data_IF_656042408897
#
_entry.id   IF_656042408897
#
_cell.length_a   1.000
_cell.length_b   1.000
_cell.length_c   1.000
_cell.angle_alpha   90.00
_cell.angle_beta   90.00
_cell.angle_gamma   90.00
#
_symmetry.space_group_name_H-M   'P 1'
#
loop_
_entity.id
_entity.type
_entity.pdbx_description
1 polymer ?
#
# COMPACT_ATOMS: atom_id res chain seq x y z
N UNK A 1 8.56 1.32 2.96
CA UNK A 1 7.92 2.50 3.17
C UNK A 1 7.14 3.19 2.41
N UNK A 2 6.53 4.24 3.84
CA UNK A 2 5.10 4.96 3.30
C UNK A 2 5.34 6.60 2.97
N UNK A 3 5.62 6.81 1.71
CA UNK A 3 6.19 8.74 1.94
C UNK A 3 7.33 8.96 2.47
N UNK A 4 8.34 7.95 2.74
CA UNK A 4 9.42 8.01 3.27
C UNK A 4 9.03 8.18 5.22
N UNK A 5 8.59 7.00 5.63
CA UNK A 5 8.23 7.10 6.78
C UNK A 5 7.78 5.45 6.87
N UNK A 6 8.27 5.14 8.12
CA UNK A 6 8.32 3.62 8.77
C UNK A 6 6.82 3.43 9.32
N UNK A 7 6.17 2.61 8.16
CA UNK A 7 5.05 2.24 9.16
C UNK A 7 4.90 0.31 9.24
N UNK A 8 4.17 0.11 10.21
CA UNK A 8 4.33 -1.18 10.48
C UNK A 8 3.29 -1.72 9.73
N UNK A 9 2.86 -2.83 8.73
CA UNK A 9 2.19 -3.50 8.48
C UNK A 9 1.91 -5.05 8.91
N UNK A 10 0.81 -5.82 8.86
CA UNK A 10 0.97 -7.35 8.71
C UNK A 10 1.33 -7.94 7.77
N UNK A 11 2.49 -9.15 7.54
CA UNK A 11 2.88 -9.30 6.51
C UNK A 11 1.66 -10.22 5.94
N UNK A 12 2.02 -9.87 4.44
CA UNK A 12 0.86 -10.32 3.29
C UNK A 12 0.33 -12.04 3.74
N UNK A 13 1.04 -13.25 4.08
CA UNK A 13 0.72 -14.39 4.41
C UNK A 13 -0.40 -14.34 5.63
N UNK A 14 -0.30 -13.59 5.98
CA UNK A 14 -0.95 -13.28 7.39
C UNK A 14 -2.68 -12.62 7.68
N UNK A 15 -2.39 -12.38 5.88
CA UNK A 15 -4.09 -11.57 5.57
C UNK A 15 -5.05 -12.49 5.67
N UNK A 16 -6.37 -12.08 6.60
CA UNK A 16 -7.40 -13.08 6.07
C UNK A 16 -8.22 -12.44 4.84
N UNK A 17 -8.64 -13.37 4.10
CA UNK A 17 -9.13 -13.47 2.74
C UNK A 17 -10.39 -12.39 3.14
N UNK A 18 -10.68 -11.87 3.76
CA UNK A 18 -11.93 -10.71 3.90
C UNK A 18 -11.22 -9.73 3.75
N UNK A 19 -10.01 -9.63 4.04
CA UNK A 19 -9.46 -7.94 4.00
C UNK A 19 -8.90 -8.22 2.99
N UNK A 20 -8.19 -9.24 2.21
CA UNK A 20 -7.80 -9.08 0.88
C UNK A 20 -8.77 -8.84 -0.50
N UNK A 21 -10.13 -9.20 0.08
CA UNK A 21 -11.52 -8.78 -0.58
C UNK A 21 -11.60 -7.11 -0.55
N UNK A 22 -11.35 -6.81 0.85
CA UNK A 22 -11.15 -5.12 0.51
C UNK A 22 -10.16 -4.43 -0.52
N UNK A 23 -9.51 -5.00 -0.43
CA UNK A 23 -8.37 -4.61 -1.50
C UNK A 23 -8.68 -4.40 -3.00
N UNK A 24 -9.47 -5.70 -3.17
CA UNK A 24 -9.94 -6.14 -4.07
C UNK A 24 -11.08 -5.16 -4.96
N UNK A 25 -11.49 -4.65 -3.78
CA UNK A 25 -12.68 -3.71 -4.31
C UNK A 25 -12.63 -2.65 -3.89
N UNK A 26 -11.37 -2.33 -3.87
CA UNK A 26 -10.84 -0.91 -4.08
C UNK A 26 -10.99 -0.20 -2.58
N UNK A 27 -11.55 -0.93 -1.70
CA UNK A 27 -11.80 0.00 -0.57
C UNK A 27 -10.16 0.07 0.51
N UNK A 28 -9.43 0.30 -0.30
CA UNK A 28 -7.92 0.77 0.18
C UNK A 28 -8.17 1.39 2.25
N UNK A 29 -8.91 2.61 2.14
CA UNK A 29 -8.93 2.97 3.35
C UNK A 29 -8.89 2.01 4.45
N UNK A 30 -10.31 1.56 4.21
CA UNK A 30 -10.86 -0.13 5.39
C UNK A 30 -9.38 -1.20 5.47
N UNK A 31 -9.32 -1.54 4.28
CA UNK A 31 -8.01 -2.40 4.06
C UNK A 31 -6.56 -1.61 5.15
N UNK A 32 -6.48 -0.85 5.34
CA UNK A 32 -5.35 -0.23 5.77
C UNK A 32 -5.80 0.20 7.38
N UNK A 33 -6.32 0.42 7.75
CA UNK A 33 -7.11 0.63 9.13
C UNK A 33 -6.92 -0.83 9.67
N UNK A 34 -7.01 -1.64 8.90
CA UNK A 34 -7.23 -3.65 9.45
C UNK A 34 -5.81 -3.86 9.32
N UNK A 35 -4.72 -3.50 8.33
CA UNK A 35 -3.43 -4.07 8.17
C UNK A 35 -2.27 -3.36 9.03
N UNK A 36 -2.57 -1.90 9.28
CA UNK A 36 -1.32 -1.36 9.77
C UNK A 36 -1.57 -1.11 10.91
N UNK A 37 -0.56 -1.48 11.94
CA UNK A 37 -0.31 -1.43 13.17
C UNK A 37 -1.13 0.43 13.47
N UNK A 38 -1.88 0.09 15.02
CA UNK A 38 -2.79 1.41 15.32
C UNK A 38 -2.10 2.45 15.06
N UNK A 39 -0.87 2.30 15.94
CA UNK A 39 0.33 3.94 15.97
C UNK A 39 0.24 4.42 15.03
N UNK A 40 0.56 3.39 13.59
CA UNK A 40 1.20 3.82 12.48
C UNK A 40 -0.27 4.45 11.51
N UNK A 41 -1.21 3.86 11.95
CA UNK A 41 -2.57 4.25 11.27
C UNK A 41 -3.15 5.72 10.83
N UNK A 42 -2.70 6.57 12.11
CA UNK A 42 -2.54 7.96 12.48
C UNK A 42 -1.77 8.92 11.30
N UNK A 43 -0.55 8.03 11.27
CA UNK A 43 0.56 8.66 9.67
C UNK A 43 0.20 8.05 8.79
N UNK A 44 -0.61 6.97 8.51
CA UNK A 44 -1.41 7.32 7.00
C UNK A 44 -2.36 8.05 6.86
N UNK A 45 -3.38 8.49 7.69
CA UNK A 45 -4.13 9.23 7.99
C UNK A 45 -3.71 10.88 7.43
N UNK A 46 -2.55 11.29 8.00
CA UNK A 46 -1.79 12.23 8.14
C UNK A 46 -0.89 12.64 7.05
N UNK A 47 -0.72 11.59 6.30
CA UNK A 47 0.31 11.27 4.62
C UNK A 47 -0.92 11.69 4.03
N UNK A 48 -1.93 11.03 3.91
CA UNK A 48 -2.85 10.64 2.83
C UNK A 48 -2.14 10.28 1.48
N UNK A 49 -1.71 9.02 1.77
CA UNK A 49 -0.87 8.58 0.37
C UNK A 49 -1.83 8.41 -0.67
N UNK A 50 -1.14 8.39 -1.84
CA UNK A 50 -1.70 7.85 -3.55
C UNK A 50 -1.73 6.58 -3.31
N UNK A 51 -2.66 6.06 -4.21
CA UNK A 51 -2.99 4.82 -4.35
C UNK A 51 -1.71 4.25 -4.78
N UNK A 52 -0.93 4.93 -5.68
CA UNK A 52 0.83 4.29 -6.06
C UNK A 52 1.56 4.31 -4.88
N UNK A 53 1.52 4.47 -4.03
CA UNK A 53 2.51 4.68 -2.58
C UNK A 53 1.85 3.73 -1.91
N UNK A 54 0.90 3.36 -1.87
CA UNK A 54 0.02 2.43 -1.20
C UNK A 54 0.27 1.00 -1.76
N UNK A 55 0.29 1.19 -3.12
CA UNK A 55 1.17 0.13 -3.72
C UNK A 55 2.03 -0.72 -3.63
N UNK A 56 2.96 0.52 -3.75
CA UNK A 56 4.44 0.21 -3.25
C UNK A 56 4.78 -0.47 -2.01
N UNK A 57 3.68 0.22 -1.07
CA UNK A 57 4.15 -0.13 0.52
C UNK A 57 3.58 -2.01 0.60
N UNK A 58 2.66 -2.01 0.01
CA UNK A 58 1.94 -3.48 0.04
C UNK A 58 2.76 -4.30 -0.93
N UNK A 59 3.55 -4.16 -2.06
CA UNK A 59 4.53 -4.93 -2.81
C UNK A 59 5.98 -4.43 -1.64
N UNK A 60 6.71 -3.88 -1.00
CA UNK A 60 7.52 -4.41 0.20
C UNK A 60 7.32 -5.06 0.40
N UNK A 61 5.99 -4.93 1.53
CA UNK A 61 5.49 -5.82 2.86
C UNK A 61 5.55 -7.22 2.22
N UNK A 62 5.04 -7.75 1.14
CA UNK A 62 5.11 -9.38 0.41
C UNK A 62 6.50 -9.72 -0.06
N UNK A 63 7.38 -8.61 -0.64
CA UNK A 63 8.85 -8.64 -0.41
C UNK A 63 9.52 -9.04 0.51
N UNK A 64 9.07 -8.39 2.00
CA UNK A 64 9.98 -8.78 2.47
C UNK A 64 9.28 -9.94 3.48
N UNK A 65 8.22 -10.23 3.28
CA UNK A 65 7.63 -11.78 3.45
C UNK A 65 8.01 -13.11 2.69
N UNK A 66 8.67 -12.76 1.70
CA UNK A 66 9.34 -13.37 0.85
C UNK A 66 8.11 -14.23 -0.46
N UNK A 67 7.39 -13.54 -0.36
CA UNK A 67 5.89 -13.42 -1.23
C UNK A 67 6.05 -12.33 -1.75
N UNK A 68 5.62 -13.10 -3.15
CA UNK A 68 5.26 -12.73 -4.17
C UNK A 68 3.71 -12.05 -4.57
N UNK A 69 3.13 -10.69 -4.32
CA UNK A 69 2.00 -11.07 -4.67
C UNK A 69 1.93 -10.24 -5.45
N UNK A 70 1.49 -11.15 -6.80
CA UNK A 70 1.85 -11.57 -8.43
C UNK A 70 1.29 -9.96 -8.89
N UNK A 71 2.21 -9.76 -9.42
CA UNK A 71 2.19 -8.34 -10.21
C UNK A 71 1.09 -7.74 -10.56
N UNK A 72 0.03 -7.38 -10.16
CA UNK A 72 -0.55 -6.28 -10.71
C UNK A 72 -0.35 -5.44 -10.98
N UNK A 73 0.72 -4.96 -11.76
CA UNK A 73 1.56 -4.11 -12.48
C UNK A 73 0.67 -2.79 -13.33
N UNK A 74 -0.67 -2.06 -12.14
CA UNK A 74 -1.09 -1.02 -12.80
C UNK A 74 0.20 0.00 -13.76
N UNK A 75 -0.25 0.79 -14.84
CA UNK A 75 1.35 1.04 -15.68
C UNK A 75 2.07 2.01 -14.08
N UNK A 76 3.51 2.27 -13.87
CA UNK A 76 3.87 3.19 -13.08
C UNK A 76 3.37 4.36 -13.80
N UNK A 77 3.64 5.44 -12.84
CA UNK A 77 3.47 6.90 -13.17
C UNK A 77 4.64 7.07 -13.83
N UNK A 78 4.19 7.74 -14.87
CA UNK A 78 5.55 8.15 -16.37
C UNK A 78 5.96 9.96 -15.38
N UNK A 79 7.04 9.83 -15.20
CA UNK A 79 7.43 10.98 -14.73
C UNK A 79 7.53 12.10 -15.67
N UNK A 80 7.04 11.94 -16.89
CA UNK A 80 7.03 12.99 -17.76
C UNK A 80 6.42 14.48 -17.55
N UNK A 81 7.39 14.97 -17.19
CA UNK A 81 7.49 16.58 -16.53
C UNK A 81 6.66 17.14 -17.77
N UNK A 82 5.59 17.71 -17.93
CA UNK A 82 5.23 18.28 -19.27
C UNK A 82 5.66 19.60 -19.15
N UNK A 83 6.66 20.17 -19.57
CA UNK A 83 7.33 21.35 -19.57
C UNK A 83 6.63 22.28 -20.30
N UNK A 84 5.61 23.15 -20.06
CA UNK A 84 4.58 24.12 -20.36
C UNK A 84 5.67 25.21 -21.35
N UNK A 85 4.72 25.51 -22.19
CA UNK A 85 5.44 26.08 -23.23
C UNK A 85 6.22 27.53 -22.99
#
# INVERSE_FOLDING_TARGET
MLCGEEVRIIPPGAWRQSWQNLLNNGQVGAFMEIVLHPDDYEVFLDLDPTNDEVGELINDAATRAGESLGKSSGPAPSSRRTRRR
#
